data_IF_166714525861
#
_entry.id   IF_166714525861
#
_cell.length_a   1.000
_cell.length_b   1.000
_cell.length_c   1.000
_cell.angle_alpha   90.00
_cell.angle_beta   90.00
_cell.angle_gamma   90.00
#
_symmetry.space_group_name_H-M   'P 1'
#
loop_
_entity.id
_entity.type
_entity.pdbx_description
1 polymer ?
#
# COMPACT_ATOMS: atom_id res chain seq x y z
N UNK A 1 -33.80 84.36 19.68
CA UNK A 1 -33.61 84.38 21.01
C UNK A 1 -33.09 83.10 22.19
N UNK A 2 -32.91 83.56 23.38
CA UNK A 2 -33.21 83.19 24.62
C UNK A 2 -33.58 81.75 24.75
N UNK A 3 -33.42 81.07 25.65
CA UNK A 3 -32.32 81.17 26.69
C UNK A 3 -32.33 80.21 27.07
N UNK A 4 -31.48 78.99 28.22
CA UNK A 4 -30.59 79.71 29.67
C UNK A 4 -29.96 78.38 30.16
N UNK A 5 -28.37 78.55 30.12
CA UNK A 5 -27.15 79.03 31.22
C UNK A 5 -27.71 77.81 32.80
N UNK A 6 -26.24 77.82 32.92
CA UNK A 6 -26.20 76.80 34.37
C UNK A 6 -26.02 75.24 34.48
N UNK A 7 -24.81 74.49 34.68
CA UNK A 7 -23.79 75.11 35.66
C UNK A 7 -23.72 74.08 36.61
N UNK A 8 -23.35 73.07 37.53
CA UNK A 8 -22.39 73.17 38.50
C UNK A 8 -21.41 71.55 38.03
N UNK A 9 -20.33 71.47 38.99
CA UNK A 9 -19.72 70.04 38.78
C UNK A 9 -20.43 69.07 40.05
N UNK A 10 -20.46 68.26 40.17
CA UNK A 10 -19.86 66.60 41.23
C UNK A 10 -19.14 66.03 40.63
N UNK A 11 -18.37 65.02 41.42
CA UNK A 11 -17.47 63.61 40.93
C UNK A 11 -17.98 62.67 41.41
N UNK A 12 -17.66 61.75 40.18
CA UNK A 12 -16.53 60.70 40.64
C UNK A 12 -16.20 60.12 39.90
N UNK A 13 -14.64 59.16 40.18
CA UNK A 13 -14.32 58.59 39.62
C UNK A 13 -14.93 57.25 38.36
N UNK A 14 -14.51 57.21 37.36
CA UNK A 14 -13.98 55.56 36.80
C UNK A 14 -13.22 56.31 35.55
N UNK A 15 -11.75 55.50 35.71
CA UNK A 15 -10.59 55.22 35.14
C UNK A 15 -10.32 54.27 34.32
N UNK A 16 -10.54 54.35 32.74
CA UNK A 16 -10.31 53.44 31.98
C UNK A 16 -9.10 53.76 30.91
N UNK A 17 -8.13 53.33 31.54
CA UNK A 17 -6.76 53.40 30.41
C UNK A 17 -6.87 52.92 29.13
N UNK A 18 -6.62 53.79 27.65
CA UNK A 18 -6.79 53.45 26.44
C UNK A 18 -5.65 53.19 26.58
N UNK A 19 -4.59 51.93 26.44
CA UNK A 19 -3.49 51.12 26.02
C UNK A 19 -3.71 50.75 24.51
N UNK A 20 -2.95 51.49 23.86
CA UNK A 20 -2.81 50.90 22.65
C UNK A 20 -2.28 49.68 22.04
N UNK A 21 -2.43 48.76 22.04
CA UNK A 21 -2.07 47.90 21.70
C UNK A 21 -1.73 47.65 20.11
N UNK A 22 -0.86 48.15 19.42
CA UNK A 22 -0.45 47.53 17.81
C UNK A 22 -0.53 46.26 17.78
N UNK A 23 -1.51 45.68 16.82
CA UNK A 23 -1.51 44.09 16.88
C UNK A 23 -0.79 44.19 15.48
N UNK A 24 0.50 43.94 15.42
CA UNK A 24 1.35 43.77 14.59
C UNK A 24 1.00 41.89 13.46
N UNK A 25 -0.12 42.18 12.62
CA UNK A 25 -0.70 41.37 12.15
C UNK A 25 0.18 40.66 11.06
N UNK A 26 1.16 39.91 11.39
CA UNK A 26 2.31 39.07 10.58
C UNK A 26 1.01 38.46 9.78
N UNK A 27 0.95 38.63 8.73
CA UNK A 27 0.40 37.29 7.72
C UNK A 27 1.28 36.84 7.12
N UNK A 28 1.66 35.67 7.73
CA UNK A 28 2.24 34.98 7.58
C UNK A 28 1.72 34.44 5.93
N UNK A 29 2.32 34.60 4.81
CA UNK A 29 2.17 34.17 3.85
C UNK A 29 2.42 32.62 3.56
N UNK A 30 1.70 31.74 3.77
CA UNK A 30 1.30 30.60 3.37
C UNK A 30 1.00 30.45 2.25
N UNK A 31 2.43 30.59 1.83
CA UNK A 31 2.85 30.27 -0.10
C UNK A 31 1.76 29.12 -0.26
N UNK A 32 0.76 28.40 -1.14
CA UNK A 32 0.15 27.68 -1.60
C UNK A 32 1.44 26.38 -1.62
N UNK A 33 1.36 25.30 -1.07
CA UNK A 33 2.82 24.25 -0.92
C UNK A 33 2.38 23.90 -2.84
N UNK A 34 3.60 23.93 -2.93
CA UNK A 34 3.87 23.62 -4.42
C UNK A 34 3.13 22.37 -5.45
N UNK A 35 2.62 22.54 -6.15
CA UNK A 35 2.02 21.11 -6.69
C UNK A 35 3.13 20.31 -6.74
N UNK A 36 2.96 18.94 -6.58
CA UNK A 36 3.33 17.95 -6.10
C UNK A 36 3.61 17.21 -7.55
N UNK A 37 4.70 17.55 -8.34
CA UNK A 37 4.82 17.09 -9.76
C UNK A 37 5.00 15.49 -9.91
N UNK A 38 4.50 14.86 -10.27
CA UNK A 38 5.07 13.23 -10.79
C UNK A 38 5.23 13.70 -12.01
N UNK A 39 6.69 13.19 -12.39
CA UNK A 39 7.70 13.35 -13.69
C UNK A 39 8.23 11.70 -13.63
N UNK A 40 8.36 11.66 -14.70
CA UNK A 40 10.13 10.59 -15.32
C UNK A 40 11.22 11.46 -14.61
N UNK A 41 11.71 10.16 -13.97
CA UNK A 41 13.27 10.13 -13.40
C UNK A 41 14.05 10.19 -15.14
N UNK A 42 15.06 11.84 -15.25
CA UNK A 42 15.77 12.28 -15.77
C UNK A 42 17.40 11.31 -15.94
N UNK A 43 18.68 11.30 -16.66
CA UNK A 43 19.59 10.71 -17.02
C UNK A 43 20.56 11.14 -16.12
N UNK A 44 20.35 12.35 -15.57
CA UNK A 44 21.24 13.01 -14.58
C UNK A 44 21.22 12.34 -13.82
N UNK A 45 19.78 11.93 -12.76
CA UNK A 45 19.63 11.47 -12.16
C UNK A 45 19.83 9.75 -11.44
N UNK A 46 19.93 8.86 -12.53
CA UNK A 46 20.29 7.72 -12.70
C UNK A 46 21.67 7.56 -12.74
N UNK A 47 22.66 7.98 -13.50
CA UNK A 47 23.90 8.34 -13.74
C UNK A 47 24.80 6.96 -13.04
N UNK A 48 24.75 7.27 -11.19
CA UNK A 48 25.33 6.48 -10.67
C UNK A 48 24.77 5.01 -10.74
N UNK A 49 23.62 4.85 -10.16
CA UNK A 49 22.84 3.57 -10.71
C UNK A 49 23.06 2.73 -12.07
N UNK A 50 23.32 3.54 -13.22
CA UNK A 50 23.92 2.95 -14.39
C UNK A 50 25.02 2.79 -14.56
N UNK A 51 25.71 3.33 -14.24
CA UNK A 51 27.32 3.02 -13.57
C UNK A 51 27.64 1.75 -12.94
N UNK A 52 26.65 1.75 -11.64
CA UNK A 52 26.90 0.84 -11.03
C UNK A 52 26.35 -0.99 -11.42
N UNK A 53 25.43 -0.65 -12.46
CA UNK A 53 24.54 -2.07 -13.29
C UNK A 53 24.96 -2.37 -14.32
N UNK A 54 26.12 -1.49 -14.87
CA UNK A 54 26.38 -1.34 -16.50
C UNK A 54 26.36 -2.73 -17.02
N UNK A 55 27.31 -3.18 -16.26
CA UNK A 55 27.78 -4.95 -16.85
C UNK A 55 26.78 -6.01 -16.21
N UNK A 56 25.70 -5.39 -15.57
CA UNK A 56 24.95 -5.97 -15.32
C UNK A 56 24.06 -7.39 -16.40
N UNK A 57 24.15 -7.00 -17.64
CA UNK A 57 22.86 -7.31 -18.86
C UNK A 57 22.12 -7.36 -18.48
N UNK A 58 20.97 -6.34 -17.97
CA UNK A 58 19.42 -6.12 -17.70
C UNK A 58 19.07 -5.18 -18.39
N UNK A 59 17.87 -5.24 -18.79
CA UNK A 59 18.02 -4.54 -20.33
C UNK A 59 17.65 -3.22 -20.29
N UNK A 60 18.43 -2.15 -20.53
CA UNK A 60 18.44 -0.80 -19.74
C UNK A 60 20.28 -0.34 -19.10
N UNK A 61 20.48 -1.24 -18.36
CA UNK A 61 21.36 -0.89 -17.36
C UNK A 61 22.70 0.02 -18.37
N UNK A 62 22.97 -0.71 -19.43
CA UNK A 62 23.78 0.21 -20.68
C UNK A 62 23.70 1.22 -20.81
N UNK A 63 22.16 1.68 -20.65
CA UNK A 63 22.14 3.04 -21.19
C UNK A 63 22.88 4.28 -21.17
N UNK A 64 23.61 4.78 -22.15
CA UNK A 64 24.52 5.78 -22.14
C UNK A 64 24.40 7.27 -22.32
N UNK A 65 23.20 7.88 -22.92
CA UNK A 65 22.80 8.80 -23.19
C UNK A 65 21.43 8.97 -23.15
N UNK A 66 21.32 10.18 -23.04
CA UNK A 66 20.05 10.57 -22.22
C UNK A 66 18.81 10.59 -22.83
N UNK A 67 18.79 10.93 -24.53
CA UNK A 67 17.48 10.67 -25.43
C UNK A 67 17.17 9.22 -25.11
N UNK A 68 18.26 8.40 -24.73
CA UNK A 68 17.75 6.67 -25.31
C UNK A 68 17.47 6.47 -23.77
N UNK A 69 17.49 6.94 -22.87
CA UNK A 69 17.08 7.03 -21.59
C UNK A 69 16.34 7.10 -21.34
N UNK A 70 15.28 8.65 -21.69
CA UNK A 70 13.76 9.14 -22.14
C UNK A 70 12.67 8.18 -22.64
N UNK A 71 13.35 7.66 -23.51
CA UNK A 71 12.75 6.04 -24.69
C UNK A 71 12.63 5.76 -23.96
N UNK A 72 13.62 4.89 -23.35
CA UNK A 72 13.26 3.54 -22.37
C UNK A 72 12.62 3.81 -21.22
N UNK A 73 12.64 4.59 -20.52
CA UNK A 73 11.98 5.07 -19.27
C UNK A 73 10.56 4.94 -19.38
N UNK A 74 10.23 5.85 -20.58
CA UNK A 74 8.95 5.66 -20.88
C UNK A 74 8.24 4.40 -21.41
N UNK A 75 8.95 3.57 -22.21
CA UNK A 75 8.46 2.27 -22.53
C UNK A 75 8.48 1.49 -21.38
N UNK A 76 9.15 1.27 -20.48
CA UNK A 76 9.20 0.48 -19.56
C UNK A 76 8.13 1.00 -18.57
N UNK A 77 7.56 2.37 -18.15
CA UNK A 77 6.37 2.53 -17.60
C UNK A 77 5.60 2.07 -18.80
N UNK A 78 5.40 2.16 -19.75
CA UNK A 78 3.86 1.72 -20.63
C UNK A 78 3.89 0.35 -20.70
N UNK A 79 4.95 -0.51 -20.31
CA UNK A 79 5.13 -2.07 -19.80
C UNK A 79 4.61 -2.77 -18.77
N UNK A 80 5.29 -1.93 -17.54
CA UNK A 80 4.58 -2.04 -16.44
C UNK A 80 3.45 -1.72 -16.14
N UNK A 81 3.27 -0.91 -16.29
CA UNK A 81 1.23 -0.83 -16.64
C UNK A 81 0.72 -1.35 -17.21
N UNK A 82 1.11 -2.04 -18.13
CA UNK A 82 0.06 -3.15 -19.21
C UNK A 82 0.30 -4.48 -18.53
N UNK A 83 1.16 -4.96 -17.02
CA UNK A 83 0.90 -5.58 -16.14
C UNK A 83 -0.06 -5.56 -15.11
N UNK A 84 -0.73 -4.53 -14.84
CA UNK A 84 -1.76 -4.22 -14.09
C UNK A 84 -2.85 -4.96 -14.57
N UNK A 85 -3.79 -5.24 -15.92
CA UNK A 85 -4.61 -5.51 -16.05
C UNK A 85 -4.44 -7.68 -16.07
N UNK A 86 -3.37 -7.73 -15.86
CA UNK A 86 -2.71 -9.00 -15.91
C UNK A 86 -2.78 -9.22 -14.21
N UNK A 87 -2.23 -8.17 -13.44
CA UNK A 87 -2.66 -8.31 -11.49
C UNK A 87 -4.55 -8.44 -11.38
N UNK A 88 -4.99 -7.69 -12.24
CA UNK A 88 -6.89 -7.67 -12.00
C UNK A 88 -6.94 -9.16 -12.52
N UNK A 89 -6.50 -10.00 -13.67
CA UNK A 89 -6.60 -11.00 -13.75
C UNK A 89 -6.52 -12.07 -12.53
N UNK A 90 -5.17 -12.18 -12.13
CA UNK A 90 -5.26 -12.69 -10.82
C UNK A 90 -6.05 -12.69 -9.42
N UNK A 91 -6.55 -11.26 -9.52
CA UNK A 91 -7.40 -11.02 -8.04
C UNK A 91 -8.18 -11.63 -8.55
N UNK A 92 -9.05 -11.26 -9.74
CA UNK A 92 -10.28 -12.39 -10.42
C UNK A 92 -10.51 -14.05 -10.06
N UNK A 93 -9.28 -14.47 -10.21
CA UNK A 93 -8.70 -16.14 -10.03
C UNK A 93 -9.03 -16.32 -8.57
N UNK A 94 -8.37 -15.46 -7.45
CA UNK A 94 -8.61 -15.31 -5.88
C UNK A 94 -10.28 -14.93 -5.45
N UNK A 95 -10.89 -14.26 -6.32
CA UNK A 95 -12.19 -14.03 -5.87
C UNK A 95 -13.00 -15.49 -6.68
N UNK A 96 -12.95 -16.18 -7.59
CA UNK A 96 -13.66 -17.32 -7.81
C UNK A 96 -12.94 -18.52 -7.24
N UNK A 97 -12.22 -18.50 -6.59
CA UNK A 97 -11.44 -19.84 -5.98
C UNK A 97 -12.00 -19.96 -4.19
N UNK A 98 -11.73 -17.85 -3.97
CA UNK A 98 -11.83 -18.30 -2.34
C UNK A 98 -13.16 -17.53 -2.25
N UNK A 99 -13.56 -16.87 -2.84
CA UNK A 99 -14.97 -15.55 -2.31
C UNK A 99 -16.68 -16.09 -1.98
N UNK A 100 -17.13 -15.22 -1.51
CA UNK A 100 -18.36 -15.96 -0.86
C UNK A 100 -19.18 -15.05 -1.28
N UNK A 101 -19.16 -13.50 -1.91
CA UNK A 101 -20.31 -12.35 -2.08
C UNK A 101 -21.00 -12.75 -3.09
N UNK A 102 -20.63 -13.59 -4.00
CA UNK A 102 -21.40 -13.84 -5.04
C UNK A 102 -21.82 -15.17 -5.15
N UNK A 103 -21.37 -16.08 -4.67
CA UNK A 103 -22.01 -17.53 -4.67
C UNK A 103 -22.01 -18.07 -2.61
N UNK A 104 -23.06 -19.36 -2.85
CA UNK A 104 -23.26 -20.46 -1.62
C UNK A 104 -22.19 -21.15 -1.41
N UNK A 105 -21.84 -21.18 -2.83
CA UNK A 105 -20.76 -22.65 -3.03
C UNK A 105 -19.46 -22.41 -1.88
N UNK A 106 -19.30 -23.76 -1.44
CA UNK A 106 -17.90 -23.99 -0.90
C UNK A 106 -16.59 -23.19 -1.22
N UNK A 107 -15.87 -22.90 -0.57
CA UNK A 107 -14.65 -22.40 -1.13
C UNK A 107 -13.59 -23.46 -1.55
N UNK A 108 -12.45 -22.85 -2.67
CA UNK A 108 -11.57 -24.06 -2.76
C UNK A 108 -10.52 -24.06 -2.02
N UNK A 109 -9.97 -24.49 -1.48
CA UNK A 109 -9.19 -25.05 0.07
C UNK A 109 -7.73 -23.90 -0.67
N UNK A 110 -7.05 -24.30 -1.46
CA UNK A 110 -6.16 -23.97 -2.28
C UNK A 110 -6.21 -23.89 -3.74
N UNK A 111 -5.24 -23.12 -4.14
CA UNK A 111 -4.59 -23.48 -5.62
C UNK A 111 -4.97 -24.58 -6.12
N UNK A 112 -3.02 -25.09 -5.45
CA UNK A 112 -3.47 -26.76 -5.80
C UNK A 112 -4.52 -27.52 -5.82
N UNK A 113 -5.91 -26.87 -4.91
CA UNK A 113 -7.03 -27.82 -5.49
C UNK A 113 -7.88 -27.54 -6.45
N UNK A 114 -7.50 -26.72 -6.87
CA UNK A 114 -8.55 -25.85 -8.20
C UNK A 114 -8.36 -26.81 -9.44
N UNK A 115 -7.34 -26.95 -9.44
CA UNK A 115 -7.60 -28.21 -10.63
C UNK A 115 -6.61 -30.19 -10.49
N UNK A 116 -7.17 -30.75 -11.29
CA UNK A 116 -6.06 -32.10 -11.32
C UNK A 116 -4.66 -32.39 -11.46
N UNK A 117 -4.03 -32.60 -11.09
CA UNK A 117 -2.54 -33.05 -11.64
C UNK A 117 -2.17 -33.15 -12.86
N UNK A 118 -3.01 -33.39 -13.96
CA UNK A 118 -3.00 -33.08 -15.54
C UNK A 118 -3.49 -31.30 -15.42
N UNK A 119 -3.77 -30.49 -14.77
CA UNK A 119 -4.01 -29.28 -14.60
C UNK A 119 -5.57 -28.92 -15.28
N UNK A 120 -6.01 -29.89 -15.47
CA UNK A 120 -7.78 -29.51 -15.56
C UNK A 120 -8.34 -29.05 -14.64
N UNK A 121 -9.62 -27.56 -14.77
CA UNK A 121 -10.49 -27.14 -13.46
C UNK A 121 -11.18 -28.11 -12.93
N UNK A 122 -10.90 -28.24 -11.34
CA UNK A 122 -12.37 -29.25 -10.90
C UNK A 122 -13.32 -29.29 -11.28
N UNK A 123 -14.60 -29.93 -11.10
CA UNK A 123 -16.55 -29.64 -11.16
C UNK A 123 -16.59 -28.81 -9.97
N UNK A 124 -15.95 -28.50 -9.03
CA UNK A 124 -16.17 -27.34 -8.46
C UNK A 124 -15.58 -25.72 -8.41
N UNK A 125 -14.77 -25.96 -9.04
CA UNK A 125 -14.14 -24.81 -9.98
C UNK A 125 -14.56 -24.25 -11.03
N UNK A 126 -15.02 -25.39 -11.80
CA UNK A 126 -16.02 -24.61 -12.84
C UNK A 126 -17.33 -24.01 -12.40
N UNK A 127 -18.27 -25.57 -11.17
CA UNK A 127 -19.24 -24.55 -11.02
C UNK A 127 -19.11 -23.08 -9.99
N UNK A 128 -18.51 -22.75 -9.48
CA UNK A 128 -17.26 -21.54 -9.30
C UNK A 128 -17.40 -20.24 -10.33
N UNK A 129 -16.96 -20.51 -11.03
CA UNK A 129 -16.51 -19.81 -12.71
C UNK A 129 -17.77 -19.34 -13.01
N UNK A 130 -19.10 -20.56 -12.82
CA UNK A 130 -20.34 -20.64 -13.43
C UNK A 130 -21.38 -19.14 -12.61
N UNK A 131 -21.01 -19.55 -11.20
CA UNK A 131 -21.43 -18.51 -10.66
C UNK A 131 -21.33 -17.16 -10.20
N UNK A 132 -20.01 -17.11 -10.43
CA UNK A 132 -19.33 -15.67 -10.90
C UNK A 132 -20.06 -15.05 -12.28
N UNK A 133 -20.23 -15.67 -13.16
CA UNK A 133 -20.53 -15.14 -14.63
C UNK A 133 -22.17 -15.07 -14.69
N UNK A 134 -22.94 -15.45 -13.63
CA UNK A 134 -24.05 -15.33 -13.55
C UNK A 134 -24.61 -14.05 -12.20
N UNK A 135 -23.48 -13.85 -11.31
CA UNK A 135 -23.30 -12.45 -10.57
C UNK A 135 -23.26 -11.57 -11.16
N UNK A 136 -22.49 -11.27 -12.41
CA UNK A 136 -22.41 -10.17 -13.02
C UNK A 136 -23.02 -9.22 -13.38
N UNK A 137 -24.53 -9.45 -13.68
CA UNK A 137 -25.80 -8.66 -14.78
C UNK A 137 -26.30 -7.89 -12.84
N UNK A 138 -26.10 -8.42 -11.96
CA UNK A 138 -26.30 -8.27 -10.18
C UNK A 138 -25.40 -7.23 -9.69
N UNK A 139 -24.56 -6.98 -10.19
CA UNK A 139 -22.96 -6.33 -9.88
C UNK A 139 -23.44 -5.15 -9.10
N UNK A 140 -24.53 -4.41 -9.29
CA UNK A 140 -24.63 -3.25 -8.23
C UNK A 140 -24.46 -3.25 -6.96
N UNK A 141 -24.65 -4.14 -6.37
CA UNK A 141 -24.67 -4.85 -4.52
C UNK A 141 -23.79 -5.29 -4.39
N UNK A 142 -22.50 -5.36 -4.92
CA UNK A 142 -21.46 -6.01 -4.58
C UNK A 142 -20.07 -5.22 -5.79
N UNK A 143 -19.35 -4.35 -4.92
CA UNK A 143 -18.30 -3.92 -5.25
C UNK A 143 -16.91 -4.53 -6.18
N UNK A 144 -16.58 -5.64 -5.89
CA UNK A 144 -15.73 -6.72 -6.31
C UNK A 144 -16.33 -7.18 -7.93
N UNK A 145 -17.67 -7.68 -7.82
CA UNK A 145 -18.42 -8.08 -8.61
C UNK A 145 -18.87 -7.15 -9.91
N UNK A 146 -19.15 -5.66 -9.21
CA UNK A 146 -19.00 -4.01 -10.26
C UNK A 146 -17.06 -3.98 -10.81
N UNK A 147 -16.36 -4.30 -9.81
CA UNK A 147 -14.90 -4.28 -10.74
C UNK A 147 -14.54 -5.34 -11.61
N UNK A 148 -15.30 -6.42 -11.56
CA UNK A 148 -15.06 -7.40 -12.49
C UNK A 148 -15.41 -7.44 -13.79
N UNK A 149 -16.78 -6.76 -13.69
CA UNK A 149 -17.96 -6.76 -14.78
C UNK A 149 -17.29 -5.55 -15.61
N UNK A 150 -16.81 -4.25 -15.08
CA UNK A 150 -16.31 -2.78 -14.96
C UNK A 150 -14.69 -3.11 -15.90
N UNK A 151 -14.02 -4.59 -15.39
CA UNK A 151 -13.28 -4.49 -16.01
C UNK A 151 -13.04 -5.68 -17.50
N UNK A 152 -14.74 -6.62 -17.20
CA UNK A 152 -14.49 -7.45 -18.34
C UNK A 152 -15.34 -6.24 -19.59
N UNK A 153 -15.95 -5.66 -19.33
CA UNK A 153 -16.48 -4.15 -20.18
C UNK A 153 -15.77 -3.71 -20.73
N UNK A 154 -14.22 -3.58 -20.18
CA UNK A 154 -12.66 -2.31 -20.72
C UNK A 154 -12.10 -3.60 -21.64
N UNK A 155 -12.26 -4.85 -21.33
CA UNK A 155 -11.63 -5.30 -21.88
C UNK A 155 -12.13 -5.88 -23.20
N UNK A 156 -13.20 -5.73 -23.34
CA UNK A 156 -13.97 -5.74 -24.51
C UNK A 156 -14.85 -7.54 -24.62
N UNK A 157 -14.68 -8.28 -23.52
CA UNK A 157 -15.63 -9.86 -23.26
C UNK A 157 -16.92 -9.43 -23.27
N UNK A 158 -16.97 -10.06 -24.35
CA UNK A 158 -18.87 -10.37 -24.40
C UNK A 158 -19.47 -11.46 -23.16
N UNK A 159 -20.52 -11.65 -22.81
CA UNK A 159 -21.47 -12.02 -22.15
C UNK A 159 -20.85 -13.77 -22.23
N UNK A 160 -21.25 -14.13 -23.17
CA UNK A 160 -20.73 -15.70 -23.96
C UNK A 160 -20.33 -16.01 -24.06
N UNK A 161 -18.79 -15.02 -23.63
CA UNK A 161 -17.10 -15.56 -23.94
C UNK A 161 -17.01 -15.49 -22.19
N UNK A 162 -17.44 -14.94 -21.24
CA UNK A 162 -17.36 -14.73 -20.22
C UNK A 162 -16.49 -16.02 -19.15
N UNK A 163 -17.20 -16.93 -19.25
CA UNK A 163 -16.92 -18.65 -18.74
C UNK A 163 -15.95 -19.11 -19.46
N UNK A 164 -15.81 -18.93 -20.30
CA UNK A 164 -14.75 -19.32 -21.53
C UNK A 164 -13.05 -18.32 -20.93
N UNK A 165 -13.00 -16.99 -20.94
CA UNK A 165 -12.39 -16.16 -20.73
C UNK A 165 -12.07 -16.42 -18.90
N UNK A 166 -12.78 -16.62 -17.90
CA UNK A 166 -12.25 -17.32 -16.52
C UNK A 166 -11.81 -18.54 -16.22
N UNK A 167 -12.67 -19.47 -17.55
CA UNK A 167 -11.78 -20.70 -17.41
C UNK A 167 -10.21 -20.01 -18.06
N UNK A 168 -9.80 -19.96 -18.86
CA UNK A 168 -8.70 -19.65 -19.52
C UNK A 168 -7.73 -19.02 -18.29
N UNK A 169 -8.60 -17.63 -17.62
CA UNK A 169 -7.28 -17.37 -17.00
C UNK A 169 -6.99 -18.33 -15.45
N UNK A 170 -8.04 -19.36 -15.28
CA UNK A 170 -7.74 -20.10 -14.20
C UNK A 170 -6.62 -21.17 -14.47
N UNK A 171 -6.80 -21.80 -15.50
CA UNK A 171 -5.88 -22.73 -15.76
C UNK A 171 -4.38 -22.00 -15.80
N UNK A 172 -4.68 -20.76 -16.73
CA UNK A 172 -3.13 -20.20 -16.86
C UNK A 172 -2.67 -19.61 -15.16
N UNK A 173 -3.56 -19.48 -14.31
CA UNK A 173 -3.22 -18.89 -12.61
C UNK A 173 -2.66 -19.91 -12.07
N UNK A 174 -3.16 -21.10 -12.21
CA UNK A 174 -3.06 -22.18 -11.68
C UNK A 174 -1.33 -23.06 -11.81
N UNK A 175 -1.00 -22.85 -13.39
CA UNK A 175 0.35 -23.16 -13.79
C UNK A 175 1.43 -21.95 -13.53
N UNK A 176 0.71 -20.86 -13.48
CA UNK A 176 1.58 -20.04 -12.95
C UNK A 176 2.27 -20.22 -11.46
N UNK A 177 0.90 -20.81 -10.68
CA UNK A 177 1.51 -20.82 -9.12
C UNK A 177 2.62 -21.74 -8.95
N UNK A 178 2.24 -23.25 -9.78
CA UNK A 178 2.64 -24.14 -9.36
C UNK A 178 4.26 -24.07 -10.31
N UNK A 179 4.54 -23.09 -11.33
CA UNK A 179 5.70 -23.04 -11.59
C UNK A 179 6.70 -21.76 -10.75
N UNK A 180 5.67 -21.01 -9.62
CA UNK A 180 6.70 -20.49 -8.91
C UNK A 180 6.95 -20.87 -7.99
N UNK A 181 5.91 -22.50 -6.91
CA UNK A 181 6.09 -22.99 -6.23
C UNK A 181 7.59 -23.84 -6.35
N UNK A 182 7.50 -24.58 -7.49
CA UNK A 182 8.70 -25.08 -8.44
C UNK A 182 9.96 -24.23 -7.91
N UNK A 183 10.13 -23.26 -8.55
CA UNK A 183 10.78 -21.74 -8.24
C UNK A 183 11.70 -21.80 -6.56
N UNK A 184 10.73 -21.79 -6.22
CA UNK A 184 10.89 -21.83 -4.65
C UNK A 184 11.73 -23.39 -3.87
N UNK A 185 10.88 -24.29 -4.74
CA UNK A 185 11.48 -25.86 -4.13
C UNK A 185 12.75 -25.89 -4.37
N UNK A 186 13.21 -25.75 -5.86
CA UNK A 186 14.12 -25.82 -7.03
C UNK A 186 15.44 -25.15 -5.97
N UNK A 187 15.12 -23.96 -5.10
CA UNK A 187 16.03 -23.03 -4.92
C UNK A 187 16.14 -23.07 -3.12
N UNK A 188 15.35 -24.12 -2.99
CA UNK A 188 15.19 -24.45 -1.60
C UNK A 188 15.97 -25.80 -1.29
N UNK A 189 16.43 -26.19 -2.69
CA UNK A 189 17.33 -27.53 -3.01
C UNK A 189 19.29 -27.50 -3.38
N UNK A 190 19.13 -26.20 -3.35
CA UNK A 190 20.28 -25.60 -4.13
C UNK A 190 21.51 -25.60 -2.39
N UNK A 191 23.04 -25.58 -3.03
CA UNK A 191 23.97 -25.88 -1.93
C UNK A 191 24.24 -24.50 -1.23
N UNK A 192 23.54 -23.30 -2.43
CA UNK A 192 23.67 -21.67 -1.47
C UNK A 192 22.46 -21.43 -0.55
N UNK A 193 22.58 -21.21 0.49
CA UNK A 193 21.47 -21.04 1.58
C UNK A 193 20.85 -19.25 1.52
N UNK A 194 21.62 -18.62 0.48
CA UNK A 194 21.14 -17.46 0.16
C UNK A 194 20.26 -17.23 -1.15
N UNK A 195 19.93 -18.32 -1.93
CA UNK A 195 19.38 -18.70 -2.92
C UNK A 195 18.31 -18.75 -3.32
N UNK A 196 17.48 -19.26 -2.11
CA UNK A 196 16.02 -19.16 -1.49
C UNK A 196 16.12 -17.43 -1.20
N UNK A 197 16.50 -16.54 -0.71
CA UNK A 197 16.22 -15.52 -0.59
C UNK A 197 16.15 -14.67 -2.23
N UNK A 198 16.94 -14.98 -2.57
CA UNK A 198 17.52 -14.44 -3.65
C UNK A 198 16.19 -14.62 -4.93
N UNK A 199 15.87 -15.93 -4.80
CA UNK A 199 14.82 -16.10 -5.73
C UNK A 199 13.21 -15.52 -4.89
N UNK A 200 12.92 -15.55 -4.22
CA UNK A 200 11.81 -14.78 -3.67
C UNK A 200 12.21 -13.24 -3.54
N UNK A 201 13.22 -12.84 -3.68
CA UNK A 201 13.63 -11.16 -3.96
C UNK A 201 12.91 -10.80 -5.38
N UNK A 202 12.84 -11.26 -6.71
CA UNK A 202 12.27 -11.37 -7.66
C UNK A 202 11.46 -12.36 -8.05
N UNK A 203 10.82 -13.11 -7.38
CA UNK A 203 9.97 -13.99 -7.53
C UNK A 203 8.47 -13.91 -8.54
N UNK A 204 8.05 -12.10 -8.47
CA UNK A 204 7.40 -11.86 -9.37
C UNK A 204 7.92 -10.81 -10.63
N UNK A 205 8.60 -11.14 -10.83
CA UNK A 205 9.24 -10.37 -12.01
C UNK A 205 8.02 -10.52 -13.21
N UNK A 206 8.14 -11.09 -13.66
CA UNK A 206 7.16 -11.61 -14.90
C UNK A 206 5.67 -11.85 -14.38
N UNK A 207 5.10 -11.22 -13.04
CA UNK A 207 3.85 -11.34 -13.04
C UNK A 207 3.01 -10.52 -12.91
N UNK A 208 1.40 -10.42 -13.33
CA UNK A 208 0.71 -9.43 -12.98
C UNK A 208 0.56 -8.47 -11.39
N UNK A 209 0.75 -7.28 -11.89
CA UNK A 209 0.62 -6.04 -10.26
C UNK A 209 -0.83 -6.48 -9.60
N UNK A 210 -0.45 -7.36 -8.54
CA UNK A 210 -1.86 -7.70 -7.80
C UNK A 210 -1.76 -6.32 -6.49
N UNK A 211 -2.96 -6.06 -6.42
CA UNK A 211 -3.94 -5.23 -5.79
C UNK A 211 -3.67 -5.58 -4.19
N UNK A 212 -3.58 -6.83 -4.06
CA UNK A 212 -4.16 -7.14 -2.45
C UNK A 212 -3.12 -6.56 -1.11
N UNK A 213 -3.96 -6.38 -0.76
CA UNK A 213 -3.43 -5.45 0.70
C UNK A 213 -3.69 -6.49 1.96
N UNK A 214 -2.93 -6.79 2.83
CA UNK A 214 -3.36 -7.45 4.41
C UNK A 214 -2.81 -6.74 5.47
N UNK A 215 -2.69 -7.37 6.38
CA UNK A 215 -2.49 -6.50 8.28
C UNK A 215 -1.27 -7.24 8.76
N UNK A 216 -0.73 -8.08 8.57
CA UNK A 216 0.34 -8.90 8.90
C UNK A 216 1.49 -8.29 8.58
N UNK A 217 1.88 -7.84 7.15
CA UNK A 217 2.91 -7.39 6.76
C UNK A 217 3.46 -5.69 7.50
N UNK A 218 2.27 -5.48 8.05
CA UNK A 218 1.77 -4.14 9.27
C UNK A 218 2.60 -4.07 10.46
N UNK A 219 1.84 -5.23 10.83
CA UNK A 219 2.61 -5.83 11.84
C UNK A 219 4.16 -6.34 11.85
N UNK A 220 5.08 -6.28 10.72
CA UNK A 220 6.55 -6.29 10.82
C UNK A 220 6.81 -5.34 10.59
N UNK A 221 6.41 -4.25 9.99
CA UNK A 221 6.48 -2.59 9.98
C UNK A 221 6.48 -1.68 11.41
N UNK A 222 5.38 -2.35 12.19
CA UNK A 222 5.33 -1.84 13.06
C UNK A 222 6.50 -2.18 14.36
N UNK A 223 6.37 -3.55 14.73
CA UNK A 223 8.30 -4.40 15.33
C UNK A 223 9.33 -3.83 14.64
N UNK A 224 9.45 -3.56 13.65
CA UNK A 224 10.68 -2.58 12.81
C UNK A 224 11.47 -1.50 13.61
N UNK A 225 10.04 -0.32 12.96
CA UNK A 225 10.14 0.58 13.69
C UNK A 225 10.57 0.74 15.25
N UNK A 226 9.80 -0.22 16.03
CA UNK A 226 9.63 -0.51 17.31
C UNK A 226 11.54 -0.76 17.83
N UNK A 227 11.70 -1.39 16.80
CA UNK A 227 13.61 -2.10 17.04
C UNK A 227 14.58 -1.24 16.77
N UNK A 228 14.12 -0.24 15.93
CA UNK A 228 14.56 1.11 15.79
C UNK A 228 14.79 1.89 16.64
N UNK A 229 13.75 2.35 17.55
CA UNK A 229 13.82 3.15 18.42
C UNK A 229 14.35 3.18 19.39
N UNK A 230 13.96 1.61 20.18
CA UNK A 230 14.92 1.19 20.85
C UNK A 230 16.48 1.10 21.18
N UNK A 231 16.94 1.36 19.89
CA UNK A 231 17.95 1.13 19.38
C UNK A 231 18.86 2.42 19.28
N UNK A 232 17.80 3.26 19.28
CA UNK A 232 18.29 5.25 19.15
C UNK A 232 18.51 5.02 17.80
N UNK A 233 17.62 4.46 16.57
CA UNK A 233 18.34 5.05 15.08
C UNK A 233 16.92 5.67 14.56
N UNK A 234 15.71 5.82 15.65
CA UNK A 234 14.75 6.86 15.07
C UNK A 234 14.67 7.68 16.35
N UNK A 235 14.37 9.14 16.31
CA UNK A 235 13.88 9.80 17.42
C UNK A 235 12.87 10.27 17.51
N UNK A 236 11.91 10.30 18.81
CA UNK A 236 10.71 10.55 18.98
C UNK A 236 10.36 12.16 18.19
N UNK A 237 8.61 12.09 17.87
CA UNK A 237 8.37 13.71 17.42
C UNK A 237 9.15 13.58 15.66
N UNK A 238 10.19 12.45 15.04
CA UNK A 238 11.14 12.81 13.88
C UNK A 238 9.82 12.70 12.59
N UNK A 239 8.74 12.51 12.35
CA UNK A 239 7.48 11.74 11.28
C UNK A 239 6.74 13.00 11.05
N UNK A 240 6.65 13.58 9.99
CA UNK A 240 6.33 14.81 9.47
C UNK A 240 5.21 14.23 7.96
N UNK A 241 6.06 13.73 6.99
CA UNK A 241 5.89 12.89 6.42
C UNK A 241 5.76 11.72 5.51
N UNK A 242 4.73 10.76 5.39
CA UNK A 242 5.04 9.57 5.12
C UNK A 242 4.66 9.00 3.67
N UNK A 243 5.50 8.21 3.03
CA UNK A 243 4.65 7.68 2.01
C UNK A 243 4.72 5.81 2.33
N UNK A 244 3.48 5.73 1.49
CA UNK A 244 3.07 4.25 1.24
C UNK A 244 3.16 3.90 -0.07
N UNK A 245 4.04 3.46 -0.36
CA UNK A 245 4.34 2.71 -2.02
C UNK A 245 3.58 1.30 -2.19
N UNK A 246 2.59 1.46 -3.02
CA UNK A 246 1.40 0.33 -3.14
C UNK A 246 0.55 -0.10 -1.99
N UNK A 247 -0.24 1.06 -1.74
CA UNK A 247 -0.68 0.37 -0.44
C UNK A 247 -2.07 -0.59 -0.46
N UNK A 248 -2.06 -0.94 -1.67
CA UNK A 248 -3.00 -2.09 -2.50
C UNK A 248 -4.95 -1.77 -1.62
N UNK A 249 -5.36 -2.59 -2.04
CA UNK A 249 -6.64 -2.54 -1.95
C UNK A 249 -7.03 -4.09 -2.12
N UNK A 250 -8.04 -4.82 -0.85
CA UNK A 250 -8.21 -5.36 -0.02
C UNK A 250 -9.57 -6.19 -1.11
N UNK A 251 -9.03 -7.01 -2.36
CA UNK A 251 -9.80 -7.22 -3.16
C UNK A 251 -10.15 -9.22 -2.64
N UNK A 252 -9.29 -9.65 -3.13
CA UNK A 252 -9.35 -11.09 -2.27
C UNK A 252 -7.63 -11.75 -2.03
N UNK A 253 -7.27 -11.52 -1.06
CA UNK A 253 -6.34 -12.18 -0.42
C UNK A 253 -6.05 -13.94 -1.05
N UNK A 254 -4.96 -14.30 -0.85
CA UNK A 254 -4.35 -15.35 -1.46
C UNK A 254 -4.64 -16.55 -0.60
N UNK A 255 -5.08 -16.23 0.84
CA UNK A 255 -4.57 -16.99 2.16
C UNK A 255 -6.31 -17.10 2.71
N UNK A 256 -6.36 -16.06 3.53
CA UNK A 256 -7.49 -15.59 4.66
C UNK A 256 -8.31 -14.67 3.75
N UNK A 257 -8.14 -14.11 2.53
CA UNK A 257 -9.00 -13.02 1.73
C UNK A 257 -10.37 -13.73 2.32
N UNK A 258 -11.34 -12.47 2.26
CA UNK A 258 -12.62 -12.34 2.54
C UNK A 258 -13.47 -10.94 1.76
N UNK A 259 -14.47 -11.42 1.23
CA UNK A 259 -15.23 -10.92 0.39
C UNK A 259 -16.40 -9.98 0.45
N UNK A 260 -17.20 -10.27 1.93
CA UNK A 260 -18.25 -9.65 2.46
C UNK A 260 -18.58 -8.18 2.85
N UNK A 261 -17.67 -7.70 2.61
CA UNK A 261 -17.52 -5.95 2.69
C UNK A 261 -16.94 -4.85 1.76
N UNK A 262 -17.19 -3.93 1.88
CA UNK A 262 -16.54 -2.98 1.03
C UNK A 262 -15.35 -3.39 0.80
N UNK A 263 -14.78 -2.71 -0.91
CA UNK A 263 -13.07 -2.63 -0.82
C UNK A 263 -12.82 -2.27 0.13
N UNK A 264 -11.40 -2.22 0.72
CA UNK A 264 -10.62 -1.22 1.93
C UNK A 264 -9.22 -1.22 1.56
N UNK A 265 -8.60 -0.12 1.36
CA UNK A 265 -7.39 0.08 1.77
C UNK A 265 -6.81 0.02 4.02
N UNK A 266 -6.02 -0.59 3.97
CA UNK A 266 -5.39 -0.58 5.14
C UNK A 266 -4.07 0.06 5.33
N UNK A 267 -3.14 0.11 4.34
CA UNK A 267 -1.73 0.02 4.97
C UNK A 267 -1.26 1.93 5.15
N UNK A 268 -2.16 2.61 4.33
CA UNK A 268 -1.63 4.21 4.96
C UNK A 268 -2.01 4.18 6.32
N UNK A 269 -3.26 3.97 7.23
CA UNK A 269 -3.87 3.83 8.63
C UNK A 269 -2.78 3.25 9.75
N UNK A 270 -2.24 1.86 9.07
CA UNK A 270 -1.32 0.95 9.75
C UNK A 270 0.03 1.70 9.97
N UNK A 271 0.46 2.31 8.94
CA UNK A 271 1.80 2.89 9.17
C UNK A 271 1.47 4.34 10.47
N UNK A 272 0.70 4.87 10.02
CA UNK A 272 0.04 6.35 10.72
C UNK A 272 0.06 5.41 12.03
N UNK A 273 -0.82 4.70 12.56
CA UNK A 273 -1.13 4.79 14.04
C UNK A 273 0.06 4.28 14.26
N UNK A 274 1.32 3.32 14.04
CA UNK A 274 2.50 2.63 14.13
C UNK A 274 3.74 4.22 14.51
N UNK A 275 3.08 4.97 13.68
CA UNK A 275 4.14 6.30 13.60
C UNK A 275 3.82 6.86 15.05
N UNK A 276 2.16 6.66 15.45
CA UNK A 276 1.59 7.68 16.68
C UNK A 276 1.68 6.62 17.50
N UNK A 277 1.52 5.53 17.66
CA UNK A 277 1.69 4.61 19.26
C UNK A 277 3.30 4.57 19.19
N UNK A 278 4.17 4.48 18.52
CA UNK A 278 6.06 4.52 18.66
C UNK A 278 5.99 6.07 19.07
N UNK A 279 5.20 6.91 18.96
CA UNK A 279 5.47 8.53 19.21
C UNK A 279 6.72 9.14 18.63
N UNK A 280 6.76 8.36 17.14
CA UNK A 280 7.52 8.84 15.96
C UNK A 280 6.96 10.03 15.33
N UNK A 281 5.49 10.53 15.57
CA UNK A 281 5.07 11.73 15.17
C UNK A 281 3.76 11.70 15.67
N UNK A 282 2.70 12.45 15.66
CA UNK A 282 1.91 12.58 16.07
C UNK A 282 0.14 12.33 14.84
N UNK A 283 -0.47 11.67 15.21
CA UNK A 283 -1.46 11.51 13.97
C UNK A 283 -2.12 12.65 13.61
N UNK A 284 -1.85 13.96 13.62
CA UNK A 284 -2.81 14.76 13.59
C UNK A 284 -2.07 15.71 12.35
N UNK A 285 -0.94 15.65 12.71
CA UNK A 285 0.15 16.60 12.46
C UNK A 285 1.20 16.03 10.66
N UNK A 286 1.04 14.89 10.57
CA UNK A 286 1.41 13.63 10.13
C UNK A 286 0.61 13.71 9.15
N UNK A 287 1.42 14.34 7.47
CA UNK A 287 0.67 13.69 6.10
C UNK A 287 1.05 12.33 5.59
N UNK A 288 -0.06 11.95 4.86
CA UNK A 288 0.63 10.44 4.39
C UNK A 288 0.06 10.51 2.77
N UNK A 289 1.19 9.74 2.35
CA UNK A 289 0.98 10.01 0.66
C UNK A 289 0.92 8.52 0.35
N UNK A 290 -0.32 8.58 -0.87
CA UNK A 290 0.23 7.12 -1.36
C UNK A 290 0.35 7.26 -2.96
N UNK A 291 1.68 6.06 -2.93
CA UNK A 291 2.00 6.04 -4.48
C UNK A 291 1.54 4.62 -5.14
N UNK A 292 0.88 4.47 -6.35
CA UNK A 292 0.80 3.35 -7.06
C UNK A 292 0.52 3.77 -8.36
N UNK A 293 0.74 3.29 -9.33
CA UNK A 293 0.56 2.81 -10.48
C UNK A 293 -0.80 2.71 -11.15
N UNK A 294 -1.37 1.86 -9.96
CA UNK A 294 -2.71 1.52 -10.61
C UNK A 294 -3.84 2.62 -10.06
N UNK A 295 -4.67 2.85 -11.38
CA UNK A 295 -5.46 3.92 -11.11
C UNK A 295 -6.76 3.86 -10.24
N UNK A 296 -7.21 2.86 -9.82
CA UNK A 296 -8.23 1.88 -8.75
C UNK A 296 -7.87 2.41 -7.74
N UNK A 297 -6.68 1.77 -7.29
CA UNK A 297 -5.83 2.51 -5.80
C UNK A 297 -6.00 3.74 -5.44
N UNK A 298 -5.74 4.68 -6.21
CA UNK A 298 -5.48 5.60 -6.58
C UNK A 298 -6.74 5.86 -6.46
N UNK A 299 -7.53 5.90 -7.25
CA UNK A 299 -9.24 6.32 -7.06
C UNK A 299 -10.10 6.30 -6.30
N UNK A 300 -9.54 5.22 -5.11
CA UNK A 300 -9.92 4.73 -3.93
C UNK A 300 -9.75 5.56 -3.03
N UNK A 301 -8.16 5.49 -2.71
CA UNK A 301 -7.48 6.53 -2.07
C UNK A 301 -8.35 7.96 -1.73
N UNK A 302 -7.89 8.71 -3.25
CA UNK A 302 -9.12 10.00 -3.54
C UNK A 302 -10.23 9.72 -3.03
N UNK A 303 -11.13 9.30 -3.19
CA UNK A 303 -12.72 8.95 -2.30
C UNK A 303 -12.23 9.19 -0.92
N UNK A 304 -11.58 8.13 -0.58
CA UNK A 304 -11.29 8.74 1.10
C UNK A 304 -11.26 9.79 1.27
N UNK A 305 -9.88 10.57 0.65
CA UNK A 305 -9.53 11.95 1.19
C UNK A 305 -10.65 12.81 1.10
N UNK A 306 -11.54 12.64 -0.09
CA UNK A 306 -13.15 13.43 -0.33
C UNK A 306 -14.36 13.03 0.87
N UNK A 307 -14.22 11.61 1.12
CA UNK A 307 -14.96 10.98 2.52
C UNK A 307 -14.49 11.85 3.93
N UNK A 308 -13.16 11.76 3.71
CA UNK A 308 -13.12 12.69 5.47
C UNK A 308 -13.03 14.19 5.51
N UNK A 309 -12.87 15.31 4.06
CA UNK A 309 -13.26 16.11 3.89
C UNK A 309 -14.81 16.71 4.16
N UNK A 310 -15.79 15.49 3.66
CA UNK A 310 -16.86 15.60 4.23
C UNK A 310 -17.28 15.56 5.75
N UNK A 311 -16.22 14.90 6.70
CA UNK A 311 -16.64 14.63 7.93
C UNK A 311 -16.87 13.59 8.29
N UNK A 312 -17.03 12.53 6.95
CA UNK A 312 -17.46 11.19 7.34
C UNK A 312 -16.18 10.16 7.82
N UNK A 313 -16.46 9.38 8.82
CA UNK A 313 -15.53 8.49 9.38
C UNK A 313 -15.21 7.35 7.94
N UNK A 314 -14.24 6.66 8.15
CA UNK A 314 -13.46 5.62 7.23
C UNK A 314 -13.93 4.31 8.35
N UNK A 315 -14.62 3.37 7.44
CA UNK A 315 -15.14 1.86 8.33
C UNK A 315 -14.37 0.85 7.58
N UNK A 316 -13.18 0.53 8.53
CA UNK A 316 -12.34 -0.87 8.03
C UNK A 316 -13.17 -2.18 9.07
N UNK A 317 -12.64 -3.49 7.87
CA UNK A 317 -13.20 -4.41 8.76
C UNK A 317 -12.06 -5.35 8.78
N UNK A 318 -11.48 -6.01 9.83
CA UNK A 318 -11.01 -6.57 9.97
C UNK A 318 -11.10 -8.03 10.71
N UNK A 319 -11.28 -9.07 9.88
CA UNK A 319 -11.49 -10.09 9.82
C UNK A 319 -10.22 -11.27 10.06
N UNK A 320 -10.54 -12.38 10.78
CA UNK A 320 -9.46 -13.10 11.43
C UNK A 320 -9.97 -14.46 11.28
N UNK A 321 -9.59 -15.91 11.15
CA UNK A 321 -9.50 -16.72 11.26
C UNK A 321 -9.01 -17.20 12.35
N UNK A 322 -9.25 -17.88 13.49
CA UNK A 322 -9.08 -18.53 14.90
C UNK A 322 -8.42 -19.42 14.82
N UNK A 323 -8.74 -20.66 13.78
CA UNK A 323 -7.94 -21.61 13.25
C UNK A 323 -6.44 -21.55 12.65
N UNK A 324 -6.28 -20.20 12.02
CA UNK A 324 -4.79 -19.30 11.56
C UNK A 324 -4.15 -19.36 13.13
N UNK A 325 -2.93 -20.14 12.87
CA UNK A 325 -2.13 -20.24 13.84
C UNK A 325 -1.01 -18.99 14.11
N UNK A 326 -2.03 -17.76 14.40
CA UNK A 326 -1.19 -16.68 14.61
C UNK A 326 -0.60 -16.53 15.77
N UNK A 327 0.96 -15.89 16.19
CA UNK A 327 1.21 -15.78 17.24
C UNK A 327 0.71 -14.88 18.20
N UNK A 328 1.22 -14.77 19.48
CA UNK A 328 0.12 -14.31 20.37
C UNK A 328 0.28 -12.61 20.33
N UNK A 329 1.54 -11.66 19.92
CA UNK A 329 2.38 -10.62 19.09
C UNK A 329 1.20 -10.10 17.81
N UNK A 330 0.89 -11.13 16.80
CA UNK A 330 -0.26 -10.88 15.40
C UNK A 330 -1.52 -10.69 15.54
N UNK A 331 -1.61 -11.61 17.00
CA UNK A 331 -3.06 -11.48 17.49
C UNK A 331 -3.42 -9.97 18.33
N UNK A 332 -2.30 -9.64 19.18
CA UNK A 332 -2.35 -8.47 19.74
C UNK A 332 -2.71 -7.32 18.96
N UNK A 333 -1.71 -7.31 18.15
CA UNK A 333 -1.58 -6.07 16.63
C UNK A 333 -3.48 -5.86 16.42
N UNK A 334 -3.44 -7.36 16.00
CA UNK A 334 -5.05 -7.23 15.07
C UNK A 334 -6.04 -6.75 16.42
N UNK A 335 -5.68 -6.48 18.01
CA UNK A 335 -7.17 -6.34 18.83
C UNK A 335 -6.71 -4.97 19.07
N UNK A 336 -5.56 -3.94 18.48
CA UNK A 336 -5.08 -3.17 19.06
C UNK A 336 -5.16 -2.14 18.03
N UNK A 337 -4.89 -2.80 16.99
CA UNK A 337 -4.87 -1.78 15.51
C UNK A 337 -6.43 -0.69 15.97
N UNK A 338 -6.23 0.70 15.28
CA UNK A 338 -7.56 1.28 15.37
C UNK A 338 -7.80 2.24 16.83
N UNK A 339 -7.27 2.15 17.75
CA UNK A 339 -7.00 2.29 19.00
C UNK A 339 -6.81 3.91 19.13
N UNK A 340 -6.18 4.14 17.98
CA UNK A 340 -5.14 5.92 18.21
C UNK A 340 -6.21 6.53 17.02
N UNK A 341 -6.16 5.98 16.08
CA UNK A 341 -6.79 6.58 14.85
C UNK A 341 -8.74 6.72 14.20
N UNK A 342 -9.27 5.48 15.77
CA UNK A 342 -10.52 5.35 15.18
C UNK A 342 -11.14 5.30 16.58
N UNK A 343 -11.89 4.45 16.75
CA UNK A 343 -13.01 3.85 17.43
C UNK A 343 -13.46 2.67 17.08
N UNK A 344 -13.73 1.56 17.96
CA UNK A 344 -14.46 0.48 17.65
C UNK A 344 -15.72 0.68 17.75
N UNK A 345 -16.22 -0.32 16.59
CA UNK A 345 -17.73 -0.09 15.65
C UNK A 345 -17.90 -1.64 15.69
N UNK A 346 -19.68 -1.63 15.26
CA UNK A 346 -20.19 -2.88 15.57
C UNK A 346 -20.02 -3.63 13.83
N UNK A 347 -18.85 -5.08 13.91
CA UNK A 347 -18.92 -5.32 12.49
C UNK A 347 -19.84 -5.85 11.71
N UNK A 348 -19.77 -6.19 10.65
CA UNK A 348 -20.06 -6.36 9.57
C UNK A 348 -21.05 -8.03 9.71
N UNK A 349 -22.23 -8.97 9.26
CA UNK A 349 -22.76 -9.61 9.78
C UNK A 349 -21.56 -10.81 8.54
N UNK A 350 -20.99 -11.93 9.14
CA UNK A 350 -20.69 -13.05 8.76
C UNK A 350 -21.54 -13.59 8.37
N UNK A 351 -20.91 -14.39 6.76
CA UNK A 351 -21.59 -15.10 6.11
C UNK A 351 -21.62 -16.61 6.75
N UNK A 352 -22.79 -17.12 6.86
CA UNK A 352 -22.87 -18.66 7.39
C UNK A 352 -22.41 -19.84 6.73
N UNK A 353 -21.51 -19.63 5.62
CA UNK A 353 -20.47 -20.26 4.41
C UNK A 353 -18.76 -20.15 5.31
N UNK A 354 -18.58 -19.32 6.26
CA UNK A 354 -17.01 -18.58 7.27
C UNK A 354 -17.44 -18.81 8.52
N UNK A 355 -17.76 -19.86 8.48
CA UNK A 355 -17.81 -20.43 10.03
C UNK A 355 -16.87 -20.93 10.80
N UNK A 356 -17.20 -20.12 12.16
CA UNK A 356 -15.82 -19.80 12.90
C UNK A 356 -14.83 -18.70 12.73
N UNK A 357 -15.09 -18.04 11.58
CA UNK A 357 -14.09 -16.20 11.42
C UNK A 357 -14.63 -15.34 12.66
N UNK A 358 -13.60 -14.71 13.19
CA UNK A 358 -14.29 -13.31 14.06
C UNK A 358 -13.75 -12.61 12.84
N UNK A 359 -14.44 -11.59 13.54
CA UNK A 359 -14.40 -9.89 12.71
C UNK A 359 -14.41 -8.56 13.80
N UNK A 360 -13.58 -7.90 13.46
CA UNK A 360 -13.54 -6.54 14.37
C UNK A 360 -13.33 -5.52 13.39
N UNK A 361 -14.22 -4.52 13.76
CA UNK A 361 -14.59 -3.22 12.63
C UNK A 361 -13.62 -1.79 13.27
N UNK A 362 -13.11 -1.03 12.95
CA UNK A 362 -12.39 0.20 13.18
C UNK A 362 -13.91 1.45 12.55
N UNK A 363 -14.01 2.45 13.20
CA UNK A 363 -14.17 3.43 12.25
C UNK A 363 -13.01 4.16 12.43
N UNK A 364 -12.15 5.02 11.55
CA UNK A 364 -11.51 5.40 11.84
C UNK A 364 -11.60 7.40 11.66
N UNK A 365 -11.37 8.00 12.49
CA UNK A 365 -11.32 9.47 12.29
C UNK A 365 -11.78 9.89 11.25
N UNK A 366 -12.48 11.26 10.75
CA UNK A 366 -11.94 11.95 9.16
C UNK A 366 -11.13 12.79 9.24
N UNK A 367 -10.75 13.00 10.54
CA UNK A 367 -9.28 13.80 9.87
C UNK A 367 -8.02 13.05 9.57
N UNK A 368 -7.77 12.22 10.05
CA UNK A 368 -6.53 10.80 9.51
C UNK A 368 -7.21 10.70 7.78
N UNK A 369 -8.31 10.36 7.50
CA UNK A 369 -8.91 9.99 6.18
C UNK A 369 -8.32 11.44 5.45
N UNK A 370 -8.55 12.63 5.69
CA UNK A 370 -8.32 13.61 5.17
C UNK A 370 -6.90 14.53 4.56
N UNK A 371 -5.96 13.62 5.87
CA UNK A 371 -4.75 14.16 5.38
C UNK A 371 -3.86 12.99 4.30
N UNK A 372 -4.95 12.22 3.86
CA UNK A 372 -4.16 11.23 2.72
C UNK A 372 -4.41 12.23 1.40
N UNK A 373 -2.89 12.35 0.99
CA UNK A 373 -2.70 12.41 -0.57
C UNK A 373 -2.46 11.24 -1.33
N UNK A 374 -2.52 11.08 -2.94
CA UNK A 374 -2.53 10.30 -3.22
C UNK A 374 -2.30 10.69 -5.26
N UNK A 375 -1.31 10.00 -5.51
CA UNK A 375 -0.72 10.46 -6.93
C UNK A 375 -0.22 8.94 -7.68
N UNK A 376 -0.47 8.83 -9.10
CA UNK A 376 -0.64 8.17 -9.86
C UNK A 376 1.20 7.94 -10.29
N UNK A 377 1.65 6.83 -9.92
CA UNK A 377 3.07 7.10 -10.36
C UNK A 377 3.18 5.98 -10.00
N UNK A 378 5.00 5.32 -10.99
CA UNK A 378 5.17 4.14 -11.14
C UNK A 378 6.74 4.47 -10.78
N UNK A 379 6.79 3.83 -9.07
CA UNK A 379 7.99 4.36 -8.25
C UNK A 379 9.48 4.02 -9.42
N UNK A 380 9.47 2.84 -9.94
CA UNK A 380 10.43 2.33 -10.72
C UNK A 380 11.05 3.67 -12.00
N UNK A 381 9.87 4.31 -12.40
CA UNK A 381 10.13 5.19 -13.56
C UNK A 381 10.13 6.85 -13.15
N UNK A 382 9.16 7.04 -12.27
CA UNK A 382 8.35 8.34 -11.99
C UNK A 382 9.09 8.58 -10.52
N UNK A 383 9.21 9.45 -10.21
CA UNK A 383 9.79 10.57 -9.29
C UNK A 383 8.53 12.02 -8.71
N UNK A 384 8.80 12.48 -7.50
CA UNK A 384 7.50 13.34 -7.06
C UNK A 384 9.08 14.41 -6.73
N UNK A 385 8.31 15.36 -6.78
CA UNK A 385 9.80 16.77 -6.96
C UNK A 385 9.40 17.40 -5.82
N UNK A 386 9.90 17.51 -4.78
CA UNK A 386 9.62 18.36 -3.38
C UNK A 386 10.80 19.31 -3.38
N UNK A 387 10.97 20.40 -2.32
CA UNK A 387 11.92 21.40 -1.87
C UNK A 387 12.61 20.63 -0.66
N UNK A 388 13.92 21.25 -1.11
CA UNK A 388 15.07 20.54 -0.07
C UNK A 388 14.71 20.55 1.27
N UNK A 389 14.16 19.33 2.22
CA UNK A 389 14.42 19.42 3.30
C UNK A 389 12.64 19.28 3.45
N UNK A 390 11.66 18.77 2.71
CA UNK A 390 10.30 18.79 1.98
C UNK A 390 10.18 17.08 1.69
N UNK A 391 10.90 15.89 1.96
CA UNK A 391 11.12 14.83 1.63
C UNK A 391 9.87 14.21 2.88
N UNK A 392 10.17 13.15 2.67
CA UNK A 392 9.77 11.88 3.51
C UNK A 392 10.56 12.16 4.23
N UNK A 393 10.23 11.59 5.64
CA UNK A 393 10.67 11.00 6.65
C UNK A 393 10.55 9.06 6.63
N UNK A 394 9.47 8.68 6.32
CA UNK A 394 9.35 7.48 6.68
C UNK A 394 8.90 6.76 4.96
N UNK A 395 9.48 6.09 4.06
CA UNK A 395 9.14 5.42 2.69
C UNK A 395 8.87 4.21 3.27
N UNK A 396 7.41 3.48 2.22
CA UNK A 396 7.27 2.00 2.87
C UNK A 396 7.01 1.14 1.57
N UNK A 397 7.72 -0.15 1.62
CA UNK A 397 6.52 -0.59 0.31
C UNK A 397 6.76 -2.18 0.19
N UNK A 398 6.43 -2.36 0.81
CA UNK A 398 5.73 -3.78 1.46
C UNK A 398 5.21 -4.51 0.19
N UNK A 399 5.81 -6.02 -0.30
CA UNK A 399 5.38 -6.54 -1.45
C UNK A 399 5.32 -6.37 -2.68
N UNK A 400 5.92 -4.76 -2.98
CA UNK A 400 6.16 -4.36 -4.40
C UNK A 400 7.33 -4.58 -5.62
N UNK A 401 8.35 -4.98 -4.70
CA UNK A 401 9.46 -4.65 -5.22
C UNK A 401 9.79 -6.04 -6.10
N UNK A 402 8.94 -7.15 -5.55
CA UNK A 402 9.13 -8.75 -5.80
C UNK A 402 8.33 -8.85 -7.40
N UNK A 403 8.07 -7.42 -7.61
CA UNK A 403 7.44 -7.52 -9.34
C UNK A 403 8.54 -6.63 -10.34
N UNK A 404 9.65 -6.56 -9.71
CA UNK A 404 10.80 -6.06 -10.59
C UNK A 404 11.98 -6.51 -10.54
N UNK A 405 13.06 -6.70 -11.60
CA UNK A 405 14.32 -6.92 -11.48
C UNK A 405 15.21 -6.29 -10.85
N UNK A 406 16.59 -6.76 -10.49
CA UNK A 406 17.45 -6.22 -9.91
C UNK A 406 18.06 -4.86 -10.31
N UNK A 407 17.97 -4.34 -11.48
CA UNK A 407 18.45 -2.81 -12.46
C UNK A 407 16.89 -2.10 -11.67
N UNK A 408 16.06 -2.49 -12.14
CA UNK A 408 14.62 -2.02 -11.96
C UNK A 408 14.62 -1.87 -9.79
N UNK A 409 14.85 -2.57 -9.35
CA UNK A 409 15.13 -2.45 -7.74
C UNK A 409 16.18 -1.12 -7.39
N UNK A 410 17.10 -1.61 -7.89
CA UNK A 410 18.48 -0.02 -7.89
C UNK A 410 17.94 0.61 -8.09
N UNK A 411 16.94 1.50 -9.04
CA UNK A 411 16.80 2.78 -9.86
C UNK A 411 15.62 3.00 -9.09
N UNK A 412 14.93 2.42 -7.95
CA UNK A 412 13.74 2.49 -7.56
C UNK A 412 14.45 2.63 -6.07
N UNK A 413 15.40 2.28 -5.49
CA UNK A 413 15.99 2.32 -4.34
C UNK A 413 16.75 4.11 -4.44
N UNK A 414 16.93 4.43 -5.45
CA UNK A 414 17.82 5.59 -6.07
C UNK A 414 16.91 6.56 -6.08
N UNK A 415 15.77 6.11 -6.61
CA UNK A 415 14.40 7.95 -6.72
C UNK A 415 14.17 7.73 -5.10
N UNK A 416 13.46 6.34 -3.85
CA UNK A 416 12.86 6.30 -2.88
C UNK A 416 14.47 7.70 -2.37
N UNK A 417 16.16 7.31 -2.50
CA UNK A 417 16.75 8.04 -1.97
C UNK A 417 16.87 9.73 -2.17
N UNK A 418 15.80 10.00 -3.45
CA UNK A 418 15.69 11.17 -3.70
C UNK A 418 14.88 12.12 -3.19
N UNK A 419 13.20 11.25 -3.02
CA UNK A 419 12.58 11.70 -2.45
C UNK A 419 12.19 11.50 -0.80
N UNK A 420 13.41 10.99 -0.04
CA UNK A 420 13.55 10.90 1.49
C UNK A 420 14.29 12.56 1.50
N UNK A 421 13.76 12.88 3.26
CA UNK A 421 14.80 13.37 3.52
C UNK A 421 16.29 13.35 4.45
N UNK A 422 17.69 13.67 4.75
CA UNK A 422 18.31 13.46 5.27
C UNK A 422 17.98 13.00 6.49
N UNK A 423 18.42 12.05 6.99
CA UNK A 423 18.07 10.91 8.39
C UNK A 423 16.76 10.22 7.68
N UNK A 424 15.93 10.38 6.60
CA UNK A 424 14.62 9.51 6.72
C UNK A 424 14.71 8.22 6.58
N UNK A 425 13.72 7.28 6.67
CA UNK A 425 14.02 5.59 6.12
C UNK A 425 13.36 5.43 5.58
N UNK A 426 13.70 4.33 4.63
CA UNK A 426 13.01 3.44 4.33
C UNK A 426 12.90 2.15 4.45
N UNK A 427 11.79 1.55 4.13
CA UNK A 427 11.41 0.15 4.82
C UNK A 427 10.83 -0.82 3.71
N UNK A 428 11.05 -1.86 3.03
CA UNK A 428 11.11 -2.79 2.46
C UNK A 428 10.51 -4.29 2.83
N UNK A 429 9.43 -5.72 2.83
CA UNK A 429 9.69 -6.38 3.11
C UNK A 429 10.45 -7.93 2.02
N UNK A 430 11.11 -7.13 1.41
CA UNK A 430 11.98 -8.47 0.45
C UNK A 430 13.38 -7.84 0.43
N UNK A 431 13.94 -9.01 0.14
CA UNK A 431 15.14 -9.04 -0.26
C UNK A 431 15.74 -8.09 -1.42
N UNK A 432 16.32 -6.57 -1.29
CA UNK A 432 17.08 -6.08 -2.89
C UNK A 432 18.28 -6.05 -3.01
N UNK A 433 18.67 -5.42 -3.67
CA UNK A 433 20.38 -5.73 -4.18
C UNK A 433 21.34 -5.34 -3.47
N UNK A 434 22.10 -5.53 -3.64
CA UNK A 434 23.28 -5.09 -2.74
C UNK A 434 23.86 -3.79 -3.39
N UNK A 435 24.12 -3.87 -4.74
CA UNK A 435 24.41 -3.18 -5.36
C UNK A 435 23.07 -1.87 -5.95
N UNK A 436 23.71 -0.70 -5.42
CA UNK A 436 22.76 0.69 -5.03
C UNK A 436 23.56 1.50 -4.97
N UNK A 437 22.16 2.94 -4.85
CA UNK A 437 23.21 4.19 -4.94
C UNK A 437 23.90 4.14 -3.27
N UNK A 438 25.37 5.15 -3.45
CA UNK A 438 25.70 5.02 -2.17
C UNK A 438 24.90 5.57 -1.42
N UNK A 439 23.78 6.69 -1.44
CA UNK A 439 23.23 7.77 -0.71
C UNK A 439 22.03 6.96 0.51
N UNK A 440 21.84 5.54 0.01
CA UNK A 440 21.11 4.61 1.03
C UNK A 440 22.48 4.27 2.09
N UNK A 441 22.31 4.21 3.49
CA UNK A 441 22.64 3.76 4.34
C UNK A 441 21.67 2.36 4.95
N UNK A 442 22.39 1.10 4.60
CA UNK A 442 21.53 -0.33 5.18
C UNK A 442 21.77 -0.27 6.59
N UNK A 443 20.97 -0.10 7.85
CA UNK A 443 20.58 -0.28 9.10
C UNK A 443 20.34 -1.63 9.60
N UNK A 444 19.77 -2.46 8.68
CA UNK A 444 19.88 -4.21 9.04
C UNK A 444 18.64 -4.44 8.33
N UNK A 445 18.17 -5.89 8.76
CA UNK A 445 16.96 -6.56 8.57
C UNK A 445 16.31 -7.16 9.96
N UNK A 446 14.85 -7.25 10.44
CA UNK A 446 14.53 -7.86 11.12
C UNK A 446 13.50 -8.42 10.61
N UNK A 447 13.24 -10.10 10.62
CA UNK A 447 12.23 -11.37 10.41
C UNK A 447 11.32 -10.91 11.51
N UNK A 448 10.02 -11.03 11.50
CA UNK A 448 9.29 -10.83 12.44
C UNK A 448 7.88 -12.00 12.08
N UNK A 449 8.24 -12.91 12.54
CA UNK A 449 7.35 -14.46 12.47
C UNK A 449 5.79 -13.89 12.85
N UNK A 450 4.76 -14.70 11.73
CA UNK A 450 3.54 -14.27 11.86
C UNK A 450 3.21 -15.31 12.78
N UNK A 451 3.58 -16.57 12.82
CA UNK A 451 3.19 -18.02 13.30
C UNK A 451 3.97 -18.51 14.77
N UNK A 452 3.28 -18.97 15.29
CA UNK A 452 4.38 -19.80 16.25
C UNK A 452 5.67 -20.89 15.95
N UNK A 453 5.72 -21.34 15.25
CA UNK A 453 6.45 -22.34 14.31
C UNK A 453 7.55 -21.36 13.67
N UNK A 454 7.12 -19.91 13.15
CA UNK A 454 7.97 -19.02 12.22
C UNK A 454 8.49 -19.45 10.64
N UNK A 455 6.95 -20.60 10.40
CA UNK A 455 6.92 -21.28 8.86
C UNK A 455 6.13 -20.12 8.07
N UNK A 456 5.62 -18.78 8.75
CA UNK A 456 5.36 -17.40 8.07
C UNK A 456 5.19 -16.39 9.16
N UNK A 457 5.98 -15.60 8.21
CA UNK A 457 6.66 -14.17 8.94
C UNK A 457 6.90 -13.31 7.13
N UNK A 458 7.37 -11.96 7.67
CA UNK A 458 8.02 -10.87 7.17
C UNK A 458 9.44 -10.76 7.56
N UNK A 459 10.53 -10.40 6.05
CA UNK A 459 11.58 -9.69 6.20
C UNK A 459 12.04 -8.77 5.80
N UNK A 460 11.88 -7.32 7.11
CA UNK A 460 11.70 -6.44 6.69
C UNK A 460 13.16 -5.58 6.45
N UNK A 461 13.84 -5.27 5.40
CA UNK A 461 15.01 -4.65 5.32
C UNK A 461 15.07 -2.97 5.72
N UNK A 462 15.83 -2.60 6.42
CA UNK A 462 15.91 -0.82 6.84
C UNK A 462 17.19 0.35 5.86
N UNK A 463 16.92 0.93 5.26
CA UNK A 463 17.52 1.64 5.14
C UNK A 463 17.49 2.84 5.17
N UNK A 464 18.55 3.85 5.95
CA UNK A 464 18.39 5.12 6.08
C UNK A 464 19.18 6.57 4.80
N UNK A 465 18.48 7.52 4.86
CA UNK A 465 18.80 8.23 3.84
C UNK A 465 20.19 8.92 4.19
N UNK A 466 21.52 8.94 3.94
CA UNK A 466 23.15 9.84 4.66
C UNK A 466 22.21 11.07 3.92
#
# INVERSE_FOLDING_TARGET
MRAMTIMLRCLLSFRVRRTAAIASLVLSFVTPAGEVHVRYLRFEEVQETLQINADSGLPGSETQESSAWDGWIRARDAEVRGRIDRGIEDSISNLILYGTSFTSLARIESVERAASESGELTSATFARIHALAIALPSAAKNERVLFVRDFLTRQGITKDSVEKYFTENLRRFVAEQAAYQKKLQDAATDADPSAVYLARGTLFETRGLSVDTSLLPNFALEETLRAMLTKGALAAGSMHRIAVIGPGLDFTDKRDGYDFYPLQTLQPFTVLEAVARLGLGKAEDVQVVCLDLNSAVIAHAQKLAERGRAGQSYTVQLPRDPQADWSSEAISYWKTFGEILGSPVKPLAIPATLGGVVVRAVAIRPQYVTNLQAYNANIVAQTLDFPPGQGFDLIVATNVLVYYDRFQQALTMANIARMLNHGGIFLANNVLPAQHTSDLEYLGRRTTAFTPSGAYGDDVVVYRRK
#
